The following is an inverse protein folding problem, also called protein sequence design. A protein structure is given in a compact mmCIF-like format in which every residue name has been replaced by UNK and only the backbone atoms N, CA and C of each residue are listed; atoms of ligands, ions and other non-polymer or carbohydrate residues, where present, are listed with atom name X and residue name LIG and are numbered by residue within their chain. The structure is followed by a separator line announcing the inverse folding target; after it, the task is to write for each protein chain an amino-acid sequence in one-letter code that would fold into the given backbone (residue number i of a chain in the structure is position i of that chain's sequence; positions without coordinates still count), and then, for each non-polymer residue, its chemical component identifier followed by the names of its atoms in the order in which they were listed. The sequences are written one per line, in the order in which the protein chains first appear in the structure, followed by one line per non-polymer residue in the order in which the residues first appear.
data_IF_791622776655
#
_entry.id   IF_791622776655
#
_cell.length_a   1.000
_cell.length_b   1.000
_cell.length_c   1.000
_cell.angle_alpha   90.00
_cell.angle_beta   90.00
_cell.angle_gamma   90.00
#
_symmetry.space_group_name_H-M   'P 1'
#
loop_
_entity.id
_entity.type
_entity.pdbx_description
1 polymer ?
#
# COMPACT_ATOMS: atom_id res chain seq x y z
N UNK A 1 -10.83 -20.53 -14.87
CA UNK A 1 -9.52 -20.44 -14.47
C UNK A 1 -9.38 -19.15 -14.01
N UNK A 2 -8.83 -18.71 -12.84
CA UNK A 2 -8.78 -17.21 -12.86
C UNK A 2 -7.26 -16.86 -13.00
N UNK A 3 -6.80 -16.54 -13.70
CA UNK A 3 -5.39 -16.31 -13.67
C UNK A 3 -4.74 -15.31 -12.62
N UNK A 4 -5.62 -14.49 -12.32
CA UNK A 4 -4.54 -13.10 -12.01
C UNK A 4 -5.89 -13.13 -10.19
N UNK A 5 -5.45 -13.07 -9.57
CA UNK A 5 -5.86 -13.09 -7.90
C UNK A 5 -5.54 -11.34 -7.33
N UNK A 6 -6.58 -10.61 -6.48
CA UNK A 6 -5.87 -9.40 -5.60
C UNK A 6 -5.87 -9.70 -4.40
N UNK A 7 -4.82 -9.13 -4.05
CA UNK A 7 -4.64 -9.62 -2.30
C UNK A 7 -4.24 -8.36 -1.67
N UNK A 8 -4.76 -7.95 -0.55
CA UNK A 8 -4.87 -6.61 0.37
C UNK A 8 -4.73 -7.28 1.89
N UNK A 9 -4.65 -6.12 2.50
CA UNK A 9 -4.76 -6.25 4.09
C UNK A 9 -5.65 -4.86 4.45
N UNK A 10 -6.39 -5.47 5.77
CA UNK A 10 -7.44 -4.32 6.67
C UNK A 10 -6.14 -4.62 8.42
N UNK A 11 -5.83 -3.06 8.19
CA UNK A 11 -5.26 -3.24 9.79
C UNK A 11 -5.62 -1.79 9.80
N UNK A 12 -6.12 -1.60 11.25
CA UNK A 12 -7.35 -0.20 12.15
C UNK A 12 -6.58 0.20 13.59
N UNK A 13 -5.54 0.16 13.79
CA UNK A 13 -5.28 0.18 14.93
C UNK A 13 -5.96 1.36 15.71
N UNK A 14 -6.56 2.42 15.02
CA UNK A 14 -6.91 3.46 15.45
C UNK A 14 -8.80 3.43 15.43
N UNK A 15 -9.06 2.47 14.72
CA UNK A 15 -10.69 2.09 14.50
C UNK A 15 -11.27 3.13 13.98
N UNK A 16 -10.75 3.67 12.69
CA UNK A 16 -11.76 4.51 11.89
C UNK A 16 -12.84 3.81 11.45
N UNK A 17 -13.60 4.07 11.29
CA UNK A 17 -15.06 4.09 10.42
C UNK A 17 -14.61 3.61 9.31
N UNK A 18 -13.96 4.79 8.44
CA UNK A 18 -13.73 5.32 6.54
C UNK A 18 -13.23 3.85 6.29
N UNK A 19 -11.80 3.42 6.85
CA UNK A 19 -10.60 2.32 6.89
C UNK A 19 -11.87 0.80 5.76
N UNK A 20 -12.75 0.99 6.61
CA UNK A 20 -13.88 -0.23 6.98
C UNK A 20 -15.02 -0.42 5.18
N UNK A 21 -15.28 1.17 5.73
CA UNK A 21 -16.34 1.47 4.31
C UNK A 21 -15.48 1.21 3.37
N UNK A 22 -13.80 1.81 2.98
CA UNK A 22 -13.34 2.04 1.58
C UNK A 22 -13.05 0.69 1.67
N UNK A 23 -12.98 -0.18 2.05
CA UNK A 23 -13.17 -1.70 2.11
C UNK A 23 -13.80 -2.33 1.55
N UNK A 24 -15.23 -1.93 1.82
CA UNK A 24 -16.26 -2.72 1.28
C UNK A 24 -16.63 -2.25 0.16
N UNK A 25 -15.89 -1.43 -0.22
CA UNK A 25 -16.47 -0.40 -2.08
C UNK A 25 -15.65 -1.08 -2.65
N UNK A 26 -13.97 -0.98 -2.13
CA UNK A 26 -13.13 -1.62 -2.73
C UNK A 26 -13.60 -3.32 -3.36
N UNK A 27 -14.19 -3.67 -2.64
CA UNK A 27 -14.46 -5.04 -2.37
C UNK A 27 -15.50 -5.11 -3.46
N UNK A 28 -16.50 -4.39 -3.52
CA UNK A 28 -17.79 -4.41 -4.45
C UNK A 28 -17.14 -4.06 -5.82
N UNK A 29 -16.35 -3.59 -6.21
CA UNK A 29 -16.09 -3.11 -7.44
C UNK A 29 -14.85 -3.80 -7.71
N UNK A 30 -14.44 -4.99 -7.47
CA UNK A 30 -13.06 -5.59 -7.76
C UNK A 30 -13.76 -6.96 -8.93
N UNK A 31 -13.07 -6.73 -9.42
CA UNK A 31 -13.51 -8.20 -10.90
C UNK A 31 -13.01 -9.62 -10.88
N UNK A 32 -12.00 -9.30 -10.38
CA UNK A 32 -11.05 -10.74 -9.70
C UNK A 32 -11.24 -11.21 -8.49
N UNK A 33 -11.01 -12.71 -8.10
CA UNK A 33 -10.87 -12.85 -6.68
C UNK A 33 -10.03 -12.27 -5.77
N UNK A 34 -10.87 -12.34 -4.45
CA UNK A 34 -9.86 -11.22 -3.07
C UNK A 34 -9.17 -12.54 -2.46
N UNK A 35 -8.02 -11.99 -2.05
CA UNK A 35 -7.49 -12.68 -0.57
C UNK A 35 -7.23 -11.36 0.04
N UNK A 36 -7.40 -11.42 1.53
CA UNK A 36 -7.15 -10.34 2.50
C UNK A 36 -6.94 -10.74 3.93
N UNK A 37 -5.88 -10.28 4.05
CA UNK A 37 -5.63 -10.50 5.63
C UNK A 37 -6.46 -9.36 6.56
N UNK A 38 -6.42 -9.63 7.50
CA UNK A 38 -6.99 -8.65 8.76
C UNK A 38 -6.38 -9.18 9.68
N UNK A 39 -5.90 -7.84 10.10
CA UNK A 39 -4.80 -7.70 11.49
C UNK A 39 -5.70 -6.56 12.27
N UNK A 40 -6.33 -7.89 13.87
CA UNK A 40 -6.40 -7.02 14.78
C UNK A 40 -5.18 -6.70 16.07
N UNK A 41 -6.04 -5.88 16.73
CA UNK A 41 -4.66 -5.41 17.90
C UNK A 41 -5.18 -6.23 18.94
N UNK A 42 -6.66 -6.64 19.15
CA UNK A 42 -7.66 -6.94 20.46
C UNK A 42 -8.49 -8.40 20.23
N UNK A 43 -7.78 -8.85 19.68
CA UNK A 43 -8.82 -10.09 18.79
C UNK A 43 -9.94 -10.21 18.60
N UNK A 44 -10.55 -8.44 17.84
CA UNK A 44 -12.06 -8.17 17.57
C UNK A 44 -11.58 -8.04 15.66
N UNK A 45 -12.25 -9.09 14.76
CA UNK A 45 -12.24 -8.84 13.50
C UNK A 45 -13.45 -8.02 12.78
N UNK A 46 -13.73 -7.31 12.16
CA UNK A 46 -15.08 -6.53 11.40
C UNK A 46 -14.79 -7.37 10.26
N UNK A 47 -14.02 -7.62 9.47
CA UNK A 47 -14.24 -9.58 8.07
C UNK A 47 -15.18 -9.92 8.86
N UNK A 48 -15.92 -10.63 8.15
CA UNK A 48 -16.85 -11.79 8.22
C UNK A 48 -16.36 -12.97 6.36
N UNK A 49 -16.79 -13.87 6.81
CA UNK A 49 -15.98 -15.02 5.80
C UNK A 49 -17.01 -14.63 3.97
N UNK A 50 -17.98 -13.92 3.93
CA UNK A 50 -18.29 -13.31 2.83
C UNK A 50 -17.19 -11.78 2.46
N UNK A 51 -16.38 -12.27 3.04
CA UNK A 51 -15.56 -10.44 2.86
C UNK A 51 -14.90 -10.86 1.92
N UNK A 52 -14.11 -11.98 1.47
CA UNK A 52 -12.81 -12.43 0.30
C UNK A 52 -12.68 -13.36 0.28
N UNK A 53 -12.62 -13.93 -0.62
CA UNK A 53 -12.80 -15.73 -1.72
C UNK A 53 -11.70 -16.35 -0.19
N UNK A 54 -10.73 -15.91 -0.16
CA UNK A 54 -9.35 -16.11 0.83
C UNK A 54 -9.57 -15.10 1.70
N UNK A 55 -9.65 -15.53 3.49
CA UNK A 55 -9.30 -14.91 4.60
C UNK A 55 -8.50 -15.09 5.55
N UNK A 56 -7.57 -14.53 6.17
CA UNK A 56 -6.57 -15.07 7.39
C UNK A 56 -6.98 -14.02 8.11
N UNK A 57 -6.90 -14.48 9.40
CA UNK A 57 -7.64 -13.44 10.47
C UNK A 57 -6.11 -13.65 11.57
N UNK A 58 -5.52 -12.37 11.79
CA UNK A 58 -4.68 -12.39 12.47
C UNK A 58 -4.58 -11.56 13.79
N UNK A 59 -4.09 -12.08 15.16
CA UNK A 59 -4.17 -10.84 16.08
C UNK A 59 -3.01 -10.44 17.05
N UNK A 60 -2.10 -9.48 16.58
CA UNK A 60 -1.31 -9.12 17.39
C UNK A 60 -1.14 -7.85 18.38
N UNK A 61 -0.29 -7.83 19.53
CA UNK A 61 -0.55 -6.61 20.51
C UNK A 61 0.63 -5.20 19.91
N UNK A 62 1.24 -5.66 19.09
CA UNK A 62 2.22 -4.61 18.71
C UNK A 62 2.16 -3.83 17.31
N UNK A 63 2.10 -2.75 17.24
CA UNK A 63 1.64 -1.30 16.53
C UNK A 63 2.22 -1.12 15.81
N UNK A 64 2.67 -1.75 14.10
CA UNK A 64 3.43 -1.45 13.30
C UNK A 64 2.54 -0.98 12.07
N UNK A 65 3.41 -0.44 10.86
CA UNK A 65 3.00 -0.29 9.40
C UNK A 65 3.94 -1.61 9.12
N UNK A 66 2.53 -2.62 8.82
CA UNK A 66 3.62 -3.84 8.14
C UNK A 66 2.74 -4.69 7.25
N UNK A 67 1.64 -3.66 6.35
CA UNK A 67 1.15 -3.94 5.19
C UNK A 67 1.70 -5.27 4.41
N UNK A 68 3.39 -5.14 3.54
CA UNK A 68 4.06 -5.88 2.68
C UNK A 68 4.32 -7.33 3.35
N UNK A 69 4.37 -7.08 4.96
CA UNK A 69 4.76 -8.26 5.53
C UNK A 69 2.83 -9.14 5.44
N UNK A 70 1.69 -8.81 6.01
CA UNK A 70 0.54 -9.75 5.78
C UNK A 70 0.13 -9.46 4.27
N UNK A 71 0.77 -8.92 3.10
CA UNK A 71 1.01 -9.40 1.72
C UNK A 71 2.06 -10.21 1.24
N UNK A 72 2.98 -10.60 1.87
CA UNK A 72 3.64 -11.69 1.74
C UNK A 72 3.09 -13.05 2.26
N UNK A 73 2.10 -12.95 3.39
CA UNK A 73 1.31 -14.25 3.87
C UNK A 73 0.35 -14.67 2.90
N UNK A 74 -0.69 -13.53 1.88
CA UNK A 74 -1.44 -13.72 0.62
C UNK A 74 -0.36 -14.53 -0.20
N UNK A 75 0.70 -14.05 -0.54
CA UNK A 75 1.35 -14.33 -1.45
C UNK A 75 1.71 -15.78 -1.88
N UNK A 76 2.11 -16.46 -0.45
CA UNK A 76 2.06 -18.16 -0.17
C UNK A 76 0.73 -18.60 -0.24
N UNK A 77 -0.04 -17.90 0.42
CA UNK A 77 -1.26 -18.82 0.44
C UNK A 77 -2.47 -18.66 -0.82
N UNK A 78 -2.39 -17.58 -1.45
CA UNK A 78 -3.64 -17.57 -2.90
C UNK A 78 -3.13 -19.00 -3.45
N UNK A 79 -4.47 -19.75 -4.37
CA UNK A 79 -4.13 -20.87 -4.72
C UNK A 79 -3.02 -21.27 -5.90
N UNK A 80 -2.66 -22.37 -6.04
CA UNK A 80 -1.41 -22.47 -7.16
C UNK A 80 -1.86 -22.72 -8.61
N UNK A 81 -3.19 -22.28 -8.84
CA UNK A 81 -3.83 -21.83 -10.31
C UNK A 81 -3.71 -20.90 -10.67
N UNK A 82 -3.01 -19.50 -9.37
CA UNK A 82 -2.92 -18.20 -9.96
C UNK A 82 -1.64 -18.18 -10.67
N UNK A 83 -1.87 -17.30 -11.27
CA UNK A 83 -0.43 -16.92 -12.43
C UNK A 83 0.13 -15.61 -11.85
N UNK A 84 -0.97 -14.89 -12.06
CA UNK A 84 -0.31 -13.40 -11.37
C UNK A 84 -0.96 -12.91 -9.83
N UNK A 85 -0.45 -12.22 -9.35
CA UNK A 85 -1.14 -11.63 -7.90
C UNK A 85 -0.95 -10.05 -8.30
N UNK A 86 -2.15 -9.28 -7.97
CA UNK A 86 -2.48 -7.50 -7.90
C UNK A 86 -2.53 -7.34 -6.26
N UNK A 87 -1.68 -6.81 -5.88
CA UNK A 87 -1.52 -6.30 -4.73
C UNK A 87 -2.03 -5.15 -4.49
N UNK A 88 -3.05 -4.68 -4.32
CA UNK A 88 -4.13 -3.37 -4.22
C UNK A 88 -4.10 -3.13 -2.97
N UNK A 89 -4.14 -1.27 -2.23
CA UNK A 89 -4.26 -0.80 -1.25
C UNK A 89 -6.27 -1.21 -1.15
N UNK A 90 -7.18 -1.22 0.13
CA UNK A 90 -8.39 -1.52 0.00
C UNK A 90 -9.09 -0.11 0.11
N UNK A 91 -8.35 1.04 -0.72
CA UNK A 91 -8.95 1.76 -0.73
C UNK A 91 -8.95 2.91 -2.34
N UNK A 92 -9.35 1.87 -3.47
CA UNK A 92 -8.94 2.16 -4.59
C UNK A 92 -10.13 1.46 -5.41
N UNK A 93 -10.74 2.25 -6.07
CA UNK A 93 -11.53 1.53 -7.36
C UNK A 93 -11.03 1.80 -8.78
N UNK A 94 -11.08 0.35 -9.74
CA UNK A 94 -10.33 0.96 -11.14
C UNK A 94 -11.57 1.28 -11.76
N UNK A 95 -11.67 2.17 -12.61
CA UNK A 95 -12.56 2.59 -13.64
C UNK A 95 -12.88 1.59 -14.62
N UNK A 96 -11.64 1.33 -14.97
CA UNK A 96 -11.83 0.34 -16.26
C UNK A 96 -11.80 -1.20 -15.48
N UNK A 97 -12.98 -1.93 -15.73
CA UNK A 97 -13.10 -3.27 -15.16
C UNK A 97 -12.37 -4.22 -16.54
N UNK A 98 -12.11 -4.30 -17.32
CA UNK A 98 -10.70 -4.97 -18.16
C UNK A 98 -9.30 -4.71 -17.80
N UNK A 99 -8.95 -4.28 -16.64
CA UNK A 99 -8.18 -4.20 -16.17
C UNK A 99 -7.22 -5.31 -15.68
N UNK A 100 -7.84 -6.82 -15.80
CA UNK A 100 -7.09 -7.69 -15.41
C UNK A 100 -6.81 -8.66 -16.83
N UNK A 101 -7.68 -8.47 -17.72
CA UNK A 101 -6.73 -8.58 -18.66
C UNK A 101 -5.87 -8.10 -19.32
N UNK A 102 -5.60 -6.76 -19.47
CA UNK A 102 -4.97 -5.51 -19.77
C UNK A 102 -3.01 -5.81 -19.14
N UNK A 103 -3.99 -6.61 -17.89
CA UNK A 103 -2.22 -6.85 -16.95
C UNK A 103 -1.55 -7.79 -17.72
N UNK A 104 -2.89 -9.02 -18.16
CA UNK A 104 -2.17 -10.85 -18.51
C UNK A 104 -1.14 -10.37 -19.89
N UNK A 105 -1.98 -9.33 -20.30
CA UNK A 105 -1.02 -9.12 -21.61
C UNK A 105 -0.17 -8.13 -21.88
N UNK A 106 0.04 -7.38 -20.69
CA UNK A 106 0.55 -6.55 -20.50
C UNK A 106 2.49 -7.44 -19.99
N UNK A 107 2.13 -8.41 -19.31
CA UNK A 107 3.20 -9.23 -18.82
C UNK A 107 4.37 -10.02 -19.43
N UNK A 108 3.76 -9.92 -21.34
CA UNK A 108 4.41 -10.00 -22.44
C UNK A 108 5.81 -9.73 -22.18
N UNK A 109 5.69 -8.23 -21.68
CA UNK A 109 6.91 -7.45 -21.94
C UNK A 109 7.11 -6.87 -20.83
N UNK A 110 6.34 -6.80 -19.48
CA UNK A 110 6.89 -6.40 -17.98
C UNK A 110 6.96 -6.84 -17.21
N UNK A 111 7.69 -7.00 -16.15
CA UNK A 111 7.91 -8.11 -15.00
C UNK A 111 7.14 -7.33 -13.89
N UNK A 112 6.46 -5.70 -13.48
CA UNK A 112 5.56 -5.50 -12.35
C UNK A 112 5.11 -4.47 -13.45
N UNK A 113 3.52 -4.45 -13.25
CA UNK A 113 2.73 -3.62 -13.41
C UNK A 113 1.86 -2.53 -12.81
N UNK A 114 2.19 -1.33 -12.46
CA UNK A 114 1.36 -0.29 -12.23
C UNK A 114 -0.06 -0.25 -12.71
N UNK A 115 -0.72 -0.49 -11.41
CA UNK A 115 -2.65 -1.47 -12.49
C UNK A 115 -3.09 -0.12 -13.29
N UNK A 116 -2.42 1.22 -13.00
CA UNK A 116 -3.38 2.17 -13.79
C UNK A 116 -1.85 3.50 -14.46
N UNK A 117 -3.04 4.47 -15.38
CA UNK A 117 -2.40 5.21 -15.60
C UNK A 117 -2.36 6.33 -14.82
N UNK A 118 -3.53 7.23 -14.77
CA UNK A 118 -3.84 8.21 -13.50
C UNK A 118 -5.07 8.07 -12.79
N UNK A 119 -4.05 8.61 -11.31
CA UNK A 119 -4.94 8.78 -10.42
C UNK A 119 -6.10 9.70 -10.15
N UNK A 120 -7.04 9.78 -9.52
CA UNK A 120 -8.16 10.57 -9.26
C UNK A 120 -8.45 10.45 -7.66
N UNK A 121 -8.38 11.22 -7.35
CA UNK A 121 -8.44 11.42 -5.52
C UNK A 121 -9.94 12.13 -5.72
N UNK A 122 -10.87 10.84 -4.93
CA UNK A 122 -12.46 11.29 -4.79
C UNK A 122 -12.34 11.76 -3.66
N UNK A 123 -13.42 13.35 -3.18
CA UNK A 123 -13.76 13.42 -2.47
C UNK A 123 -14.75 12.52 -1.03
N UNK A 124 -14.64 13.34 0.12
CA UNK A 124 -14.72 12.89 1.38
C UNK A 124 -16.49 12.54 1.10
N UNK A 125 -17.11 12.77 0.37
CA UNK A 125 -18.46 12.67 0.11
C UNK A 125 -18.61 11.62 -0.58
N UNK A 126 -17.97 11.33 -1.34
CA UNK A 126 -17.77 9.75 -2.42
C UNK A 126 -17.74 8.53 -1.21
N UNK A 127 -19.13 7.85 -1.03
CA UNK A 127 -19.23 6.93 -0.68
C UNK A 127 -19.72 5.61 -1.08
N UNK A 128 -19.80 4.40 -0.45
CA UNK A 128 -20.52 3.11 -1.91
C UNK A 128 -21.90 3.51 -2.12
N UNK A 129 -22.62 4.36 -2.08
CA UNK A 129 -23.70 4.68 -2.88
C UNK A 129 -23.80 5.66 -3.89
N UNK A 130 -22.26 6.44 -4.26
CA UNK A 130 -22.24 7.38 -5.12
C UNK A 130 -20.79 7.32 -5.53
N UNK A 131 -20.35 6.26 -6.03
CA UNK A 131 -19.00 6.43 -6.17
C UNK A 131 -19.08 6.68 -8.05
N UNK A 132 -18.62 7.35 -8.69
CA UNK A 132 -17.93 7.47 -10.06
C UNK A 132 -18.28 6.53 -10.69
N UNK A 133 -19.30 5.88 -11.72
CA UNK A 133 -18.92 5.48 -13.16
C UNK A 133 -17.48 5.95 -13.89
N UNK A 134 -17.56 7.17 -14.07
CA UNK A 134 -17.18 8.03 -14.66
C UNK A 134 -16.31 9.11 -13.80
N UNK A 135 -15.34 9.63 -14.09
CA UNK A 135 -14.41 10.43 -13.32
C UNK A 135 -15.13 12.00 -13.66
N UNK A 136 -15.76 12.09 -14.33
CA UNK A 136 -16.63 13.22 -14.15
C UNK A 136 -18.19 13.52 -13.62
N UNK A 137 -18.18 12.63 -13.12
CA UNK A 137 -19.39 12.48 -11.90
C UNK A 137 -18.14 13.17 -10.80
N UNK A 138 -17.79 13.79 -10.45
CA UNK A 138 -16.64 14.34 -9.31
C UNK A 138 -15.74 15.40 -9.82
N UNK A 139 -15.98 16.62 -9.28
CA UNK A 139 -14.57 17.27 -9.43
C UNK A 139 -13.77 16.59 -8.25
N UNK A 140 -12.33 16.32 -9.13
CA UNK A 140 -11.52 15.65 -8.19
C UNK A 140 -10.30 16.52 -7.18
N UNK A 141 -10.31 16.18 -6.32
CA UNK A 141 -9.39 16.98 -5.24
C UNK A 141 -7.91 17.00 -6.06
N UNK A 142 -7.22 16.18 -6.61
CA UNK A 142 -6.14 15.73 -7.08
C UNK A 142 -5.91 14.80 -8.48
N UNK A 143 -5.32 14.76 -9.14
CA UNK A 143 -5.12 13.87 -10.30
C UNK A 143 -3.71 14.05 -10.60
N UNK A 144 -3.39 12.48 -10.69
CA UNK A 144 -1.71 12.23 -11.15
C UNK A 144 -1.32 11.13 -11.98
N UNK A 145 -0.27 11.61 -12.88
CA UNK A 145 -0.31 9.70 -13.25
C UNK A 145 0.34 8.65 -12.41
N UNK A 146 0.53 7.28 -12.62
CA UNK A 146 0.97 6.58 -12.02
C UNK A 146 2.93 6.80 -12.45
N UNK A 147 3.57 5.95 -11.20
CA UNK A 147 5.44 6.12 -11.96
C UNK A 147 5.18 5.02 -12.64
N UNK A 148 4.62 3.33 -13.13
CA UNK A 148 4.64 3.13 -14.22
C UNK A 148 4.49 3.58 -15.41
N UNK A 149 3.40 4.64 -15.94
CA UNK A 149 3.16 5.58 -16.72
C UNK A 149 4.14 6.63 -16.89
N UNK A 150 4.84 7.15 -16.09
CA UNK A 150 5.93 8.09 -16.23
C UNK A 150 7.23 7.48 -16.84
N UNK A 151 7.44 6.28 -16.06
CA UNK A 151 8.57 5.90 -16.82
C UNK A 151 8.95 5.34 -18.14
N UNK A 152 7.76 4.91 -18.68
CA UNK A 152 7.27 4.86 -19.91
C UNK A 152 7.54 5.91 -20.91
N UNK A 153 7.25 7.11 -20.27
CA UNK A 153 7.04 8.40 -21.38
C UNK A 153 7.77 9.32 -20.99
N UNK A 154 9.05 8.42 -20.48
CA UNK A 154 9.59 9.88 -20.06
C UNK A 154 9.63 10.88 -19.36
N UNK A 155 8.73 10.71 -18.00
CA UNK A 155 8.89 11.64 -17.02
C UNK A 155 10.00 11.60 -16.08
N UNK A 156 9.90 12.22 -15.72
CA UNK A 156 10.92 12.85 -14.50
C UNK A 156 10.48 12.39 -13.13
N UNK A 157 10.30 10.71 -13.02
CA UNK A 157 10.31 9.76 -11.92
C UNK A 157 10.98 10.05 -10.71
N UNK A 158 12.24 9.99 -11.20
CA UNK A 158 13.44 10.10 -9.85
C UNK A 158 13.38 11.50 -9.23
N UNK A 159 13.36 12.55 -9.99
CA UNK A 159 13.05 13.78 -8.77
C UNK A 159 12.16 13.90 -8.16
N UNK A 160 10.88 13.09 -9.09
CA UNK A 160 9.53 13.24 -7.52
C UNK A 160 9.50 12.06 -6.70
N UNK A 161 10.51 11.11 -6.65
CA UNK A 161 10.35 9.93 -5.78
C UNK A 161 10.87 10.38 -4.19
N UNK A 162 12.34 11.44 -4.74
CA UNK A 162 12.51 12.27 -3.27
C UNK A 162 11.69 13.31 -2.63
N UNK A 163 10.01 13.73 -3.42
CA UNK A 163 9.40 14.17 -3.02
C UNK A 163 8.52 13.76 -1.81
N UNK A 164 7.63 14.42 -0.77
CA UNK A 164 6.94 13.78 0.12
C UNK A 164 5.93 13.61 -1.00
N UNK A 165 4.67 12.73 -0.35
CA UNK A 165 3.61 12.44 -1.23
C UNK A 165 2.66 14.08 -1.11
N UNK A 166 2.55 14.76 -0.65
CA UNK A 166 1.70 16.61 -0.79
C UNK A 166 2.44 16.77 -2.14
N UNK A 167 3.95 16.86 -2.39
CA UNK A 167 4.55 17.55 -3.27
C UNK A 167 4.57 16.49 -4.25
N UNK A 168 4.70 15.65 -4.66
CA UNK A 168 5.10 14.77 -5.36
C UNK A 168 4.07 14.70 -6.51
N UNK A 169 4.15 15.33 -7.96
CA UNK A 169 3.32 14.94 -9.06
C UNK A 169 2.83 13.45 -9.51
N UNK A 170 3.60 12.61 -8.95
CA UNK A 170 3.44 11.10 -9.93
C UNK A 170 2.88 9.93 -8.08
N UNK A 171 2.18 9.15 -8.56
CA UNK A 171 1.62 8.06 -7.62
C UNK A 171 2.74 6.93 -7.50
N UNK A 172 3.44 6.56 -6.81
CA UNK A 172 4.18 5.36 -6.43
C UNK A 172 3.01 4.27 -5.80
N UNK A 173 1.97 4.29 -5.19
CA UNK A 173 1.25 2.75 -4.41
C UNK A 173 0.19 2.70 -4.91
N UNK A 174 -1.03 2.22 -4.14
CA UNK A 174 -2.14 2.09 -4.09
C UNK A 174 -2.32 0.64 -5.40
N UNK A 175 -2.16 0.28 -6.39
CA UNK A 175 -1.99 -0.42 -7.00
C UNK A 175 -1.00 -1.14 -8.09
N UNK A 176 -0.52 -2.52 -8.05
CA UNK A 176 0.81 -2.82 -8.68
C UNK A 176 0.44 -5.00 -9.41
N UNK A 177 0.85 -5.04 -9.97
CA UNK A 177 1.10 -6.68 -9.83
C UNK A 177 1.94 -7.44 -10.74
N UNK A 178 2.44 -8.57 -10.44
CA UNK A 178 3.45 -9.04 -10.98
C UNK A 178 3.22 -10.70 -11.18
N UNK A 179 4.17 -11.62 -11.87
CA UNK A 179 3.69 -13.10 -11.85
C UNK A 179 3.94 -13.55 -10.12
N UNK A 180 2.83 -14.74 -10.30
CA UNK A 180 2.81 -15.46 -8.51
C UNK A 180 4.32 -15.96 -8.37
N UNK A 181 5.03 -16.37 -9.56
CA UNK A 181 6.48 -16.78 -9.49
C UNK A 181 7.68 -15.90 -8.55
N UNK A 182 7.47 -14.20 -9.40
CA UNK A 182 8.53 -13.53 -8.95
C UNK A 182 8.36 -13.03 -7.62
N UNK A 183 6.78 -12.61 -7.06
CA UNK A 183 6.53 -12.58 -5.90
C UNK A 183 6.82 -13.82 -4.95
N UNK A 184 6.60 -15.37 -5.13
CA UNK A 184 7.02 -15.83 -3.90
C UNK A 184 8.64 -16.29 -4.24
N UNK A 185 9.24 -16.45 -4.79
CA UNK A 185 10.97 -16.23 -4.87
C UNK A 185 11.19 -15.26 -4.31
N UNK A 186 10.88 -13.55 -4.37
CA UNK A 186 11.13 -12.34 -4.00
C UNK A 186 10.48 -12.20 -2.71
N UNK A 187 9.65 -12.02 -2.67
CA UNK A 187 8.39 -11.12 -1.84
C UNK A 187 8.46 -9.53 -2.19
N UNK A 188 7.83 -8.96 -1.05
CA UNK A 188 7.58 -7.43 -0.84
C UNK A 188 8.29 -7.09 -0.03
N UNK A 189 9.68 -6.11 0.26
CA UNK A 189 9.87 -5.70 1.42
C UNK A 189 9.30 -4.92 2.46
N UNK A 190 9.32 -6.59 3.30
CA UNK A 190 8.50 -5.90 4.55
C UNK A 190 8.49 -5.34 5.78
N UNK A 191 10.22 -5.37 6.41
CA UNK A 191 10.46 -4.29 7.24
C UNK A 191 10.41 -3.13 7.01
N UNK A 192 10.00 -2.12 6.52
CA UNK A 192 9.23 -1.26 6.01
C UNK A 192 8.47 -0.62 7.05
N UNK A 193 8.81 -1.16 8.40
CA UNK A 193 7.50 -0.87 9.52
C UNK A 193 7.05 0.40 10.02
N UNK A 194 7.63 1.85 9.14
CA UNK A 194 6.89 2.85 9.46
C UNK A 194 6.64 3.56 8.01
N UNK A 195 6.22 2.31 6.86
CA UNK A 195 5.66 2.76 6.00
C UNK A 195 6.36 3.01 4.61
N UNK A 196 6.09 3.17 3.35
CA UNK A 196 6.73 3.75 2.01
C UNK A 196 7.36 2.40 1.37
N UNK A 197 6.66 1.17 2.24
CA UNK A 197 7.06 -0.07 0.94
C UNK A 197 6.93 -0.09 -0.37
N UNK A 198 5.75 0.84 -0.67
CA UNK A 198 5.81 0.46 -1.88
C UNK A 198 6.64 1.47 -3.01
N UNK A 199 6.74 2.53 -2.52
CA UNK A 199 8.13 3.28 -2.85
C UNK A 199 9.90 2.26 -3.03
N UNK A 200 9.74 1.59 -1.78
CA UNK A 200 11.32 0.69 -2.04
C UNK A 200 10.89 0.07 -2.89
N UNK A 201 9.63 -1.00 -2.95
CA UNK A 201 9.66 -1.86 -3.92
C UNK A 201 9.90 -1.21 -5.66
N UNK A 202 9.12 -0.30 -6.10
CA UNK A 202 9.20 0.67 -7.21
C UNK A 202 10.27 0.76 -7.53
N UNK A 203 11.08 1.06 -6.33
CA UNK A 203 12.55 2.04 -6.64
C UNK A 203 13.40 0.23 -7.21
N UNK A 204 13.66 -0.21 -6.17
CA UNK A 204 14.26 -1.77 -6.30
C UNK A 204 13.62 -2.76 -7.33
N UNK A 205 13.25 -2.68 -7.90
CA UNK A 205 12.23 -2.74 -9.22
C UNK A 205 12.76 -2.35 -10.57
N UNK A 206 13.30 -0.81 -10.37
CA UNK A 206 14.06 0.13 -11.45
C UNK A 206 15.68 -0.18 -11.42
N UNK A 207 16.08 -0.68 -10.02
CA UNK A 207 17.38 -0.54 -9.88
C UNK A 207 18.21 0.61 -9.31
N UNK A 208 17.06 2.06 -8.08
CA UNK A 208 17.46 3.04 -7.98
C UNK A 208 16.92 2.58 -6.61
N UNK A 209 18.67 1.54 -6.13
CA UNK A 209 18.89 1.20 -4.68
C UNK A 209 19.10 2.39 -3.95
N UNK A 210 20.12 3.73 -4.64
CA UNK A 210 20.94 4.49 -3.45
C UNK A 210 19.64 5.95 -3.42
N UNK A 211 18.79 5.42 -4.57
CA UNK A 211 17.65 6.51 -4.60
C UNK A 211 16.54 6.65 -3.33
N UNK A 212 16.51 5.21 -3.04
CA UNK A 212 15.02 4.97 -1.83
C UNK A 212 16.08 4.44 -0.71
N UNK A 213 17.26 4.15 -0.62
CA UNK A 213 18.42 4.21 0.44
C UNK A 213 18.44 5.37 1.18
N UNK A 214 17.86 6.97 0.30
CA UNK A 214 18.88 8.03 0.57
C UNK A 214 17.35 8.62 1.23
N UNK A 215 16.07 8.52 0.36
CA UNK A 215 14.86 8.89 1.27
C UNK A 215 14.61 8.02 2.36
N UNK A 216 14.61 7.25 2.19
CA UNK A 216 14.49 6.53 3.82
C UNK A 216 15.27 6.32 4.95
N UNK A 217 16.58 7.24 4.66
CA UNK A 217 17.50 7.07 5.46
C UNK A 217 18.31 6.22 6.08
N UNK A 218 18.38 5.48 5.53
CA UNK A 218 18.88 3.90 5.08
C UNK A 218 20.38 3.80 5.66
N UNK A 219 20.90 3.42 7.04
CA UNK A 219 22.69 2.98 7.34
C UNK A 219 22.83 1.57 7.92
N UNK A 220 23.60 1.36 7.99
CA UNK A 220 24.15 0.57 9.07
C UNK A 220 23.45 -1.16 8.55
N UNK A 221 23.15 -2.22 9.07
CA UNK A 221 22.25 -3.31 9.68
C UNK A 221 21.25 -3.40 8.09
N UNK A 222 20.60 -2.07 8.08
CA UNK A 222 19.17 -1.91 7.72
C UNK A 222 19.57 -1.78 6.23
N UNK A 223 21.01 -0.60 5.95
CA UNK A 223 21.20 -0.65 4.40
C UNK A 223 21.28 -1.97 3.90
N UNK A 224 22.13 -2.55 4.65
CA UNK A 224 22.73 -4.11 3.50
C UNK A 224 21.65 -5.09 4.02
N UNK A 225 20.20 -5.12 4.71
CA UNK A 225 19.21 -5.80 4.05
C UNK A 225 18.73 -5.43 3.50
N UNK A 226 18.31 -4.07 3.07
CA UNK A 226 17.39 -3.63 1.93
C UNK A 226 18.53 -3.82 1.09
N UNK A 227 19.62 -3.57 0.68
CA UNK A 227 20.49 -3.72 -0.65
C UNK A 227 20.21 -5.11 -0.79
N UNK A 228 20.42 -6.56 0.32
CA UNK A 228 20.66 -7.64 -0.05
C UNK A 228 19.42 -8.31 -0.86
N UNK A 229 18.41 -7.52 -0.77
CA UNK A 229 16.74 -7.67 -1.01
C UNK A 229 16.72 -7.48 -2.52
N UNK A 230 16.63 -5.72 -2.40
CA UNK A 230 16.39 -5.33 -3.76
C UNK A 230 17.73 -5.61 -5.33
N UNK A 231 18.80 -6.14 -4.68
CA UNK A 231 19.98 -6.36 -5.86
C UNK A 231 19.11 -7.89 -6.44
N UNK A 232 18.81 -8.65 -5.59
CA UNK A 232 17.79 -9.80 -6.03
C UNK A 232 16.76 -9.81 -7.21
N UNK A 233 15.71 -8.85 -6.40
CA UNK A 233 14.52 -8.45 -6.95
C UNK A 233 15.21 -7.99 -8.42
N UNK A 234 15.85 -7.16 -8.49
CA UNK A 234 16.27 -6.27 -9.53
C UNK A 234 16.85 -6.96 -10.75
N UNK A 235 17.47 -8.09 -10.25
CA UNK A 235 18.12 -9.22 -11.15
C UNK A 235 16.89 -9.72 -11.97
N UNK A 236 15.88 -10.06 -11.55
CA UNK A 236 14.79 -10.64 -12.48
C UNK A 236 13.82 -9.67 -12.80
N UNK A 237 13.59 -8.41 -12.41
CA UNK A 237 13.07 -7.79 -13.20
C UNK A 237 13.51 -6.85 -13.99
N UNK A 238 15.01 -6.12 -13.97
CA UNK A 238 15.75 -5.70 -14.63
C UNK A 238 15.00 -4.05 -15.25
N UNK A 239 14.57 -3.66 -14.38
CA UNK A 239 13.47 -2.37 -14.62
C UNK A 239 12.69 -2.89 -16.26
N UNK A 240 12.02 -3.68 -16.32
CA UNK A 240 10.73 -4.01 -17.05
C UNK A 240 9.28 -3.72 -16.39
N UNK A 241 9.65 -2.64 -15.75
CA UNK A 241 8.13 -1.90 -15.08
C UNK A 241 6.99 -0.93 -16.16
N UNK A 242 6.13 -1.44 -16.12
CA UNK A 242 5.18 -0.65 -16.98
C UNK A 242 3.93 -0.27 -16.51
N UNK A 243 2.66 0.24 -17.16
CA UNK A 243 1.62 0.16 -16.79
C UNK A 243 0.34 -0.27 -17.26
N UNK A 244 -0.99 -0.39 -16.43
CA UNK A 244 -2.14 -0.88 -16.97
C UNK A 244 -2.82 0.76 -17.58
N UNK A 245 -3.65 0.76 -18.87
CA UNK A 245 -4.34 1.88 -19.22
C UNK A 245 -5.51 2.07 -18.56
N UNK A 246 -5.81 3.55 -18.21
CA UNK A 246 -7.87 3.56 -17.38
C UNK A 246 -6.99 4.64 -16.01
N UNK A 247 -8.18 5.25 -15.27
CA UNK A 247 -8.15 5.98 -14.08
C UNK A 247 -8.53 4.52 -12.89
N UNK A 248 -7.76 5.58 -12.28
CA UNK A 248 -8.04 4.47 -10.66
C UNK A 248 -8.36 5.81 -9.83
N UNK A 249 -9.64 5.40 -9.43
CA UNK A 249 -10.23 6.69 -7.86
C UNK A 249 -9.54 5.53 -6.65
N UNK A 250 -9.49 6.59 -6.45
CA UNK A 250 -8.71 7.08 -4.58
C UNK A 250 -9.61 7.14 -3.83
N UNK A 251 -10.02 6.39 -3.09
CA UNK A 251 -11.19 6.68 -1.80
C UNK A 251 -10.92 7.91 -0.92
N UNK A 252 -11.40 8.77 -0.28
CA UNK A 252 -11.15 9.44 0.09
C UNK A 252 -11.01 8.74 1.89
N UNK A 253 -9.78 9.13 2.93
CA UNK A 253 -9.53 8.24 4.05
C UNK A 253 -9.09 9.78 4.92
N UNK A 254 -9.42 10.85 4.93
CA UNK A 254 -8.65 11.75 6.00
C UNK A 254 -7.39 12.46 4.67
N UNK A 255 -7.73 13.99 5.31
CA UNK A 255 -6.57 15.07 4.61
C UNK A 255 -5.08 14.83 4.00
N UNK A 256 -4.67 14.91 2.97
CA UNK A 256 -3.27 14.96 3.01
C UNK A 256 -2.34 15.20 4.21
N UNK A 257 -2.54 16.44 4.28
CA UNK A 257 -1.86 17.74 5.38
C UNK A 257 -1.71 16.49 6.80
N UNK A 258 -2.81 15.68 7.14
CA UNK A 258 -2.48 15.06 8.54
C UNK A 258 -1.84 13.36 8.36
N UNK A 259 -1.77 13.35 6.87
CA UNK A 259 -1.15 11.78 6.34
C UNK A 259 0.45 12.18 7.59
N UNK A 260 1.13 13.20 7.60
CA UNK A 260 2.54 13.53 8.66
C UNK A 260 3.45 12.30 7.60
N UNK A 261 3.52 12.11 6.33
CA UNK A 261 4.40 11.44 5.68
C UNK A 261 6.06 11.76 6.15
N UNK A 262 5.78 13.42 6.23
CA UNK A 262 7.46 13.45 6.82
C UNK A 262 8.48 13.20 7.67
N UNK A 263 7.37 12.95 8.90
CA UNK A 263 7.79 12.82 9.81
C UNK A 263 7.94 11.39 10.66
N UNK A 264 7.38 10.52 9.69
CA UNK A 264 7.07 9.06 10.16
C UNK A 264 9.07 8.69 9.52
N UNK A 265 9.31 8.68 8.42
CA UNK A 265 10.22 8.45 7.64
C UNK A 265 11.69 9.04 8.41
N UNK A 266 12.03 9.86 9.63
CA UNK A 266 12.61 9.66 10.38
C UNK A 266 12.65 8.66 11.80
N UNK A 267 11.33 8.56 12.46
CA UNK A 267 11.21 7.31 13.25
C UNK A 267 12.17 6.11 12.92
N UNK A 268 12.46 5.36 12.00
CA UNK A 268 13.93 4.54 12.26
C UNK A 268 15.04 4.94 12.03
N UNK A 269 15.50 5.68 11.55
CA UNK A 269 16.92 6.43 11.18
C UNK A 269 16.84 6.97 12.93
N UNK A 270 16.02 7.85 13.68
CA UNK A 270 16.62 8.43 14.94
C UNK A 270 16.56 7.38 15.94
N UNK A 271 16.18 6.52 15.40
CA UNK A 271 16.14 5.17 16.69
C UNK A 271 16.90 3.78 16.14
N UNK A 272 17.81 4.34 15.18
CA UNK A 272 19.34 3.33 14.96
C UNK A 272 18.49 1.84 14.20
N UNK A 273 17.05 1.92 13.89
CA UNK A 273 16.08 0.83 13.33
C UNK A 273 17.38 -0.54 12.92
N UNK A 274 17.39 -1.70 13.40
CA UNK A 274 18.15 -2.86 12.99
C UNK A 274 16.74 -4.31 12.64
N UNK A 275 16.60 -4.09 11.46
CA UNK A 275 15.88 -5.23 10.88
C UNK A 275 15.89 -7.04 11.31
N UNK A 276 17.13 -7.12 11.60
CA UNK A 276 18.02 -8.65 12.84
C UNK A 276 17.25 -8.20 13.96
N UNK A 277 17.08 -7.50 14.80
CA UNK A 277 17.35 -7.31 16.57
C UNK A 277 15.99 -6.49 16.48
N UNK A 278 15.40 -5.36 15.68
CA UNK A 278 14.26 -5.09 16.31
C UNK A 278 13.21 -5.56 16.39
N UNK A 279 12.96 -6.27 15.22
CA UNK A 279 11.68 -7.06 15.10
C UNK A 279 12.12 -8.38 14.67
N UNK A 280 10.83 -9.54 15.13
CA UNK A 280 11.00 -11.01 14.79
C UNK A 280 9.50 -11.11 14.29
N UNK A 281 9.15 -12.45 14.06
CA UNK A 281 8.07 -12.59 13.57
C UNK A 281 7.44 -13.73 14.77
N UNK A 282 6.15 -13.09 14.98
CA UNK A 282 4.91 -14.18 15.70
C UNK A 282 4.67 -15.60 15.38
N UNK A 283 4.23 -15.97 15.81
CA UNK A 283 3.33 -17.72 15.85
C UNK A 283 2.39 -17.58 14.64
N UNK A 284 1.87 -16.36 14.52
CA UNK A 284 1.39 -16.15 13.22
C UNK A 284 1.81 -15.39 11.75
N UNK A 285 3.12 -14.98 12.18
CA UNK A 285 3.95 -14.32 11.05
C UNK A 285 3.79 -13.02 11.39
N UNK A 286 3.10 -12.57 11.92
CA UNK A 286 2.67 -10.98 11.70
C UNK A 286 4.57 -10.65 12.98
N UNK A 287 4.52 -9.62 12.37
CA UNK A 287 5.82 -8.79 12.91
C UNK A 287 5.43 -8.39 14.44
N UNK A 288 6.73 -8.60 15.50
CA UNK A 288 6.83 -7.99 17.26
C UNK A 288 7.79 -7.52 17.00
N UNK A 289 7.63 -6.57 18.13
CA UNK A 289 8.94 -6.17 18.86
C UNK A 289 10.01 -7.05 19.27
N UNK A 290 11.51 -7.06 19.02
CA UNK A 290 12.52 -7.82 19.77
C UNK A 290 13.17 -7.00 20.48
N UNK A 291 13.07 -5.86 20.74
CA UNK A 291 14.48 -4.49 20.91
C UNK A 291 13.29 -4.16 22.11
N UNK A 292 14.12 -3.30 23.26
CA UNK A 292 13.38 -2.48 24.27
C UNK A 292 14.23 -0.93 23.50
N UNK A 293 13.19 -0.28 22.59
CA UNK A 293 13.28 1.36 21.64
C UNK A 293 11.89 1.72 22.43
N UNK A 294 11.80 2.19 23.28
CA UNK A 294 10.49 2.95 23.80
C UNK A 294 9.96 4.10 23.00
N UNK A 295 10.96 4.89 22.72
CA UNK A 295 10.49 5.77 21.94
C UNK A 295 10.13 5.69 20.46
N UNK A 296 11.10 4.46 19.65
CA UNK A 296 10.60 4.42 18.55
C UNK A 296 8.88 3.49 18.51
N UNK A 297 8.38 2.32 19.59
CA UNK A 297 7.50 1.63 19.83
C UNK A 297 6.47 2.80 19.81
N UNK A 298 6.58 3.85 20.77
CA UNK A 298 5.84 5.14 20.92
C UNK A 298 5.25 5.93 20.02
N UNK A 299 6.41 6.30 18.84
CA UNK A 299 6.33 7.01 17.96
C UNK A 299 5.95 6.48 16.67
N UNK A 300 5.69 5.25 16.53
CA UNK A 300 4.59 4.26 15.54
C UNK A 300 3.69 4.13 16.30
N UNK A 301 3.57 3.89 17.41
CA UNK A 301 2.11 3.53 18.16
C UNK A 301 1.38 4.74 17.61
N UNK A 302 1.90 6.47 18.42
CA UNK A 302 1.33 7.31 17.79
C UNK A 302 1.09 7.48 16.56
N UNK A 303 1.59 7.41 15.64
CA UNK A 303 1.03 7.75 14.21
C UNK A 303 -0.15 7.33 13.66
N UNK A 304 -0.62 6.52 13.89
CA UNK A 304 -2.19 5.96 13.61
C UNK A 304 -2.90 7.20 14.12
N UNK A 305 -3.16 7.16 15.07
CA UNK A 305 -4.18 7.86 15.56
C UNK A 305 -4.16 9.38 14.72
N UNK A 306 -2.74 9.97 14.78
CA UNK A 306 -2.58 11.42 14.31
C UNK A 306 -3.25 11.35 12.55
N UNK A 307 -3.71 10.37 12.06
CA UNK A 307 -4.13 10.48 10.54
C UNK A 307 -4.94 10.90 10.61
N UNK A 308 -5.94 10.95 11.53
CA UNK A 308 -7.34 11.69 11.18
C UNK A 308 -7.95 11.12 9.70
N UNK A 309 -8.05 9.13 9.62
CA UNK A 309 -8.58 9.18 8.71
C UNK A 309 -10.24 8.82 8.41
N UNK A 310 -11.22 9.66 9.61
CA UNK A 310 -12.57 10.13 9.63
C UNK A 310 -12.71 11.04 9.36
N UNK A 311 -11.47 11.98 9.16
CA UNK A 311 -12.00 13.41 9.16
C UNK A 311 -11.66 14.35 10.29
N UNK A 312 -11.41 15.70 10.09
CA UNK A 312 -11.87 16.53 11.26
C UNK A 312 -13.15 16.75 12.03
N UNK A 313 -13.49 15.96 13.14
CA UNK A 313 -14.71 16.88 13.47
C UNK A 313 -14.83 18.35 13.62
N UNK A 314 -15.54 18.75 12.94
CA UNK A 314 -16.14 19.95 12.81
C UNK A 314 -16.98 20.07 13.87
N UNK A 315 -16.44 20.89 15.20
CA UNK A 315 -17.28 21.48 15.96
C UNK A 315 -18.25 22.39 15.31
N UNK A 316 -19.64 21.79 14.66
CA UNK A 316 -21.00 22.73 14.79
C UNK A 316 -20.87 23.29 16.23
N UNK A 317 -20.40 25.01 15.51
CA UNK A 317 -20.93 25.90 16.81
C UNK A 317 -22.16 26.13 16.90
N UNK A 318 -22.91 26.14 17.82
CA UNK A 318 -24.39 26.30 18.09
C UNK A 318 -24.41 27.52 18.55
N UNK A 319 -24.49 28.70 17.35
CA UNK A 319 -24.96 29.92 17.37
C UNK A 319 -26.25 29.78 17.83
N UNK A 320 -26.22 30.18 18.89
CA UNK A 320 -27.38 30.87 19.90
C UNK A 320 -28.37 31.63 19.31
N UNK A 321 -29.53 31.02 19.18
CA UNK A 321 -30.42 32.01 18.44
C UNK A 321 -31.10 33.03 19.70
N UNK A 322 -30.83 34.07 20.24
CA UNK A 322 -31.49 34.59 21.16
C UNK A 322 -32.47 35.68 20.37
#
# INVERSE_FOLDING_TARGET
MNKIWAITCLFNPSGFSRRLQNYRVFMKNLTVPLATVELSYNGKFVLEDGDADLLIRLNTGDVLWQKERLLNLLIDAVPDTCEYIAWLDCDVVFENRDWPEQAIKAFERYSVLHLFEKRVDLPSEATERNIPEEADDFVPILQRPSAGYQVIHGGSVEGDFLRTSGQAQTTTGLAWAASRELLQKHHLHDTCIAGGGDRLNFASAMGWFDLAAGFHQMTGPRLEHYLSWARKLYKDTQGRVGYVSGRLFHLWHGDLRDRRYLSRFSILPDNDFDPHTDIALDEQGAWKWASDKPDMHRRLREYFPKRLEDGRRVRVSSETTA
#
